data_IF_885763275766
#
_entry.id   IF_885763275766
#
_cell.length_a   1.000
_cell.length_b   1.000
_cell.length_c   1.000
_cell.angle_alpha   90.00
_cell.angle_beta   90.00
_cell.angle_gamma   90.00
#
_symmetry.space_group_name_H-M   'P 1'
#
loop_
_entity.id
_entity.type
_entity.pdbx_description
1 polymer ?
#
# COMPACT_ATOMS: atom_id res chain seq x y z
N UNK A 1 -22.90 -4.13 -13.19
CA UNK A 1 -22.04 -3.40 -12.09
C UNK A 1 -22.71 -2.97 -10.87
N UNK A 2 -22.36 -3.07 -9.82
CA UNK A 2 -22.50 -2.68 -8.51
C UNK A 2 -21.38 -1.06 -8.41
N UNK A 3 -22.23 -0.49 -8.33
CA UNK A 3 -21.27 0.76 -8.14
C UNK A 3 -20.93 0.65 -6.51
N UNK A 4 -19.18 0.49 -6.53
CA UNK A 4 -18.34 0.22 -5.23
C UNK A 4 -18.20 1.65 -4.91
N UNK A 5 -18.70 1.63 -3.45
CA UNK A 5 -18.42 2.49 -2.68
C UNK A 5 -16.85 2.91 -2.82
N UNK A 6 -16.55 4.11 -3.46
CA UNK A 6 -15.19 4.52 -3.70
C UNK A 6 -14.49 5.55 -2.10
N UNK A 7 -13.57 4.83 -1.57
CA UNK A 7 -13.31 5.27 0.24
C UNK A 7 -11.90 5.93 -0.39
N UNK A 8 -11.77 7.07 0.25
CA UNK A 8 -10.08 7.77 0.96
C UNK A 8 -10.36 8.08 1.85
N UNK A 9 -8.53 7.78 1.90
CA UNK A 9 -8.06 7.54 3.33
C UNK A 9 -6.89 8.15 3.60
N UNK A 10 -7.07 9.40 4.02
CA UNK A 10 -6.34 10.45 4.06
C UNK A 10 -6.11 10.57 6.20
N UNK A 11 -5.56 9.88 6.42
CA UNK A 11 -5.59 10.49 8.06
C UNK A 11 -4.05 10.89 8.93
N UNK A 12 -3.68 11.45 9.14
CA UNK A 12 -2.67 12.24 9.95
C UNK A 12 -3.01 12.03 11.30
N UNK A 13 -2.36 11.43 11.98
CA UNK A 13 -1.99 11.48 13.82
C UNK A 13 -0.96 11.92 14.26
N UNK A 14 -0.48 12.87 14.73
CA UNK A 14 0.58 12.62 16.21
C UNK A 14 0.58 11.63 17.39
N UNK A 15 1.00 10.60 16.43
CA UNK A 15 1.26 9.06 17.22
C UNK A 15 2.83 9.25 17.91
N UNK A 16 2.38 9.33 19.73
CA UNK A 16 3.72 9.47 20.04
C UNK A 16 5.12 8.55 20.35
N UNK A 17 4.14 7.43 20.91
CA UNK A 17 4.77 5.62 20.58
C UNK A 17 4.39 5.07 20.44
N UNK A 18 3.26 4.92 19.44
CA UNK A 18 2.69 3.76 18.80
C UNK A 18 1.88 2.87 20.00
N UNK A 19 1.85 2.98 21.40
CA UNK A 19 1.37 2.25 22.43
C UNK A 19 0.10 1.12 22.16
N UNK A 20 -0.17 0.39 22.99
CA UNK A 20 -1.85 -0.73 22.61
C UNK A 20 -2.67 1.02 22.15
N UNK A 21 -3.21 1.39 22.86
CA UNK A 21 -4.20 2.56 22.70
C UNK A 21 -4.34 2.77 21.42
N UNK A 22 -3.01 3.73 21.10
CA UNK A 22 -3.11 4.00 19.54
C UNK A 22 -2.98 3.10 18.34
N UNK A 23 -2.75 2.46 18.32
CA UNK A 23 -2.95 0.88 17.78
C UNK A 23 -4.06 0.73 17.52
N UNK A 24 -4.92 0.31 18.97
CA UNK A 24 -6.51 0.12 18.84
C UNK A 24 -7.15 1.00 18.11
N UNK A 25 -6.67 2.36 18.47
CA UNK A 25 -7.55 3.55 17.54
C UNK A 25 -7.58 3.42 16.02
N UNK A 26 -6.50 3.08 15.63
CA UNK A 26 -6.12 2.72 14.31
C UNK A 26 -6.68 1.66 13.75
N UNK A 27 -6.69 0.44 14.46
CA UNK A 27 -7.92 -0.98 14.06
C UNK A 27 -9.15 -0.29 14.10
N UNK A 28 -9.38 0.14 15.44
CA UNK A 28 -11.04 0.19 15.27
C UNK A 28 -11.38 1.42 13.45
N UNK A 29 -10.50 2.07 13.65
CA UNK A 29 -10.63 3.20 12.10
C UNK A 29 -11.23 2.20 11.35
N UNK A 30 -9.34 1.42 10.63
CA UNK A 30 -9.86 0.56 9.44
C UNK A 30 -10.94 -0.30 9.71
N UNK A 31 -11.58 -0.76 10.67
CA UNK A 31 -12.80 -1.90 10.78
C UNK A 31 -13.70 -1.27 9.56
N UNK A 32 -13.85 0.10 10.06
CA UNK A 32 -15.02 0.96 9.50
C UNK A 32 -14.89 0.74 7.96
N UNK A 33 -14.02 -0.18 7.36
CA UNK A 33 -13.97 0.19 6.04
C UNK A 33 -13.59 -1.19 4.84
N UNK A 34 -14.22 -2.24 5.91
CA UNK A 34 -13.88 -3.70 5.59
C UNK A 34 -14.68 -4.43 4.68
N UNK A 35 -15.89 -3.82 4.40
CA UNK A 35 -16.83 -3.83 3.11
C UNK A 35 -16.55 -2.55 1.70
N UNK A 36 -15.63 -1.93 1.82
CA UNK A 36 -14.90 -1.44 0.59
C UNK A 36 -14.44 -1.88 -0.70
N UNK A 37 -14.95 -1.76 -1.26
CA UNK A 37 -14.63 -2.56 -2.78
C UNK A 37 -13.17 -1.97 -3.62
N UNK A 38 -13.25 -0.85 -3.33
CA UNK A 38 -12.42 0.21 -3.91
C UNK A 38 -11.82 1.54 -2.67
N UNK A 39 -10.56 1.45 -2.58
CA UNK A 39 -9.72 2.59 -1.43
C UNK A 39 -8.93 3.00 -2.10
N UNK A 40 -8.32 4.32 -1.60
CA UNK A 40 -7.46 5.26 -1.54
C UNK A 40 -7.05 5.54 -0.43
N UNK A 41 -5.56 5.25 -0.11
CA UNK A 41 -4.47 5.09 1.11
C UNK A 41 -3.69 6.10 0.66
N UNK A 42 -3.50 7.14 1.64
CA UNK A 42 -2.39 8.52 2.08
C UNK A 42 -1.19 7.62 2.52
N UNK A 43 0.22 8.25 2.00
CA UNK A 43 1.30 8.22 2.90
C UNK A 43 1.40 8.25 4.10
N UNK A 44 0.20 8.89 4.68
CA UNK A 44 0.51 9.56 6.29
C UNK A 44 -0.19 8.21 6.98
N UNK A 45 -1.92 7.53 5.98
CA UNK A 45 -2.09 6.39 6.72
C UNK A 45 -1.24 5.41 6.49
N UNK A 46 -0.59 5.07 5.70
CA UNK A 46 0.27 4.25 5.13
C UNK A 46 1.06 3.88 6.49
N UNK A 47 1.96 5.02 6.55
CA UNK A 47 2.64 4.81 7.74
C UNK A 47 1.76 4.05 9.55
N UNK A 48 0.60 5.08 9.40
CA UNK A 48 -0.01 4.33 10.88
C UNK A 48 -0.29 3.01 10.53
N UNK A 49 -1.21 2.10 9.38
CA UNK A 49 -0.94 1.00 8.86
C UNK A 49 0.39 0.02 8.99
N UNK A 50 1.88 0.97 8.98
CA UNK A 50 3.44 -0.10 9.30
C UNK A 50 3.17 -0.21 10.99
N UNK A 51 2.84 0.83 11.69
CA UNK A 51 2.05 0.62 13.06
C UNK A 51 1.86 -0.45 13.35
N UNK A 52 0.83 -1.34 12.71
CA UNK A 52 0.08 -2.51 13.36
C UNK A 52 1.00 -3.82 12.89
N UNK A 53 1.96 -3.56 12.20
CA UNK A 53 2.57 -4.33 11.87
C UNK A 53 3.06 -6.15 13.06
N UNK A 54 2.97 -6.08 14.34
CA UNK A 54 3.02 -6.64 15.43
C UNK A 54 1.60 -6.91 15.74
N UNK A 55 0.76 -6.43 15.57
CA UNK A 55 -0.78 -6.89 15.71
C UNK A 55 -1.11 -8.08 14.88
N UNK A 56 -1.85 -8.89 15.54
CA UNK A 56 -1.91 -9.90 15.00
C UNK A 56 -3.74 -10.84 15.50
N UNK A 57 -4.78 -10.73 14.91
CA UNK A 57 -4.92 -10.42 12.92
C UNK A 57 -4.68 -9.40 13.16
N UNK A 58 -4.06 -8.79 11.77
CA UNK A 58 -4.28 -7.47 11.19
C UNK A 58 -6.22 -7.32 10.31
N UNK A 59 -6.41 -6.25 10.28
CA UNK A 59 -7.67 -5.93 9.48
C UNK A 59 -7.28 -6.88 8.19
N UNK A 60 -8.47 -7.36 7.92
CA UNK A 60 -8.27 -8.00 6.47
C UNK A 60 -9.79 -7.57 5.53
N UNK A 61 -9.58 -6.44 4.28
CA UNK A 61 -10.68 -5.92 3.41
C UNK A 61 -10.67 -7.26 2.18
N UNK A 62 -12.11 -8.13 2.88
CA UNK A 62 -12.20 -9.14 2.04
C UNK A 62 -13.13 -8.67 0.66
N UNK A 63 -13.50 -7.42 0.55
CA UNK A 63 -14.65 -6.87 -0.17
C UNK A 63 -13.08 -6.45 -1.23
N UNK A 64 -12.61 -5.47 -0.92
CA UNK A 64 -11.12 -4.61 -1.52
C UNK A 64 -10.84 -5.97 -2.40
N UNK A 65 -11.09 -4.82 -4.00
CA UNK A 65 -10.65 -5.38 -5.01
C UNK A 65 -9.76 -4.45 -5.62
N UNK A 66 -9.68 -3.01 -5.46
CA UNK A 66 -9.25 -1.90 -6.04
C UNK A 66 -8.96 -1.19 -4.87
N UNK A 67 -7.34 -1.24 -5.05
CA UNK A 67 -6.74 0.02 -4.22
C UNK A 67 -5.43 0.77 -4.48
N UNK A 68 -5.38 2.03 -4.47
CA UNK A 68 -4.33 2.90 -4.79
C UNK A 68 -3.37 3.19 -3.51
N UNK A 69 -2.39 3.53 -3.35
CA UNK A 69 -1.16 3.72 -2.12
C UNK A 69 -0.60 4.90 -3.19
N UNK A 70 -0.89 6.03 -1.99
CA UNK A 70 0.45 6.94 -2.62
C UNK A 70 1.21 6.46 -1.21
N UNK A 71 2.48 6.85 -1.83
CA UNK A 71 3.76 6.35 -0.89
C UNK A 71 5.13 7.08 -1.03
N UNK A 72 6.07 7.57 -0.30
CA UNK A 72 6.94 7.99 -0.51
C UNK A 72 8.02 7.56 -1.08
N UNK A 73 8.54 8.02 -2.00
CA UNK A 73 10.25 7.45 -2.71
C UNK A 73 11.08 6.72 -2.16
N UNK A 74 11.41 7.47 -1.21
CA UNK A 74 12.37 7.36 -0.09
C UNK A 74 11.85 6.04 0.71
N UNK A 75 10.64 6.17 0.67
CA UNK A 75 10.05 4.98 2.21
C UNK A 75 10.78 3.45 1.87
N UNK A 76 10.37 3.45 3.00
CA UNK A 76 10.69 1.90 3.67
C UNK A 76 9.33 0.95 2.23
N UNK A 77 10.16 0.10 2.03
CA UNK A 77 8.85 -0.78 0.77
C UNK A 77 8.93 -1.96 1.67
N UNK A 78 9.34 -1.90 2.73
CA UNK A 78 8.66 -3.37 3.82
C UNK A 78 6.85 -2.87 4.21
N UNK A 79 6.82 -1.71 3.74
CA UNK A 79 5.24 -1.75 4.55
C UNK A 79 4.51 -1.84 3.40
N UNK A 80 4.75 -2.31 2.23
CA UNK A 80 3.98 -2.66 0.68
C UNK A 80 3.68 -3.92 1.13
N UNK A 81 4.20 -5.29 1.38
CA UNK A 81 3.49 -6.33 2.30
C UNK A 81 2.60 -6.54 3.42
N UNK A 82 2.28 -5.77 4.36
CA UNK A 82 2.01 -5.30 5.12
C UNK A 82 0.08 -4.84 4.87
N UNK A 83 0.49 -4.11 3.87
CA UNK A 83 -0.85 -3.27 3.15
C UNK A 83 -1.42 -4.61 2.64
N UNK A 84 -0.67 -5.20 1.22
CA UNK A 84 -1.40 -6.44 1.13
C UNK A 84 -1.63 -7.42 1.65
N UNK A 85 -1.04 -8.04 2.65
CA UNK A 85 -1.46 -8.50 3.43
C UNK A 85 -3.21 -8.67 3.94
N UNK A 86 -3.35 -7.43 4.51
CA UNK A 86 -4.60 -7.15 4.71
C UNK A 86 -5.36 -7.19 3.50
N UNK A 87 -5.47 -7.37 1.83
CA UNK A 87 -6.11 -7.09 1.03
C UNK A 87 -6.19 -8.53 0.43
N UNK A 88 -6.88 -9.90 1.34
CA UNK A 88 -6.53 -10.87 0.29
C UNK A 88 -7.40 -11.15 -1.19
N UNK A 89 -8.06 -10.67 -1.42
CA UNK A 89 -9.18 -10.79 -2.75
C UNK A 89 -8.76 -9.45 -3.80
N UNK A 90 -7.17 -8.39 -3.38
CA UNK A 90 -7.08 -7.54 -4.03
C UNK A 90 -6.97 -7.77 -5.70
N UNK A 91 -7.04 -7.10 -6.62
CA UNK A 91 -7.45 -7.15 -7.76
C UNK A 91 -6.25 -6.60 -8.60
N UNK A 92 -6.61 -5.18 -8.35
CA UNK A 92 -5.95 -3.88 -8.96
C UNK A 92 -5.15 -2.90 -7.83
N UNK A 93 -3.96 -2.65 -8.27
CA UNK A 93 -2.94 -2.08 -7.61
C UNK A 93 -2.35 -0.82 -8.28
N UNK A 94 -3.20 0.33 -7.92
CA UNK A 94 -2.02 1.50 -8.47
C UNK A 94 -1.11 1.89 -7.01
N UNK A 95 -0.13 2.09 -7.47
CA UNK A 95 1.10 2.84 -6.57
C UNK A 95 1.46 4.65 -7.10
N UNK A 96 0.99 5.06 -6.60
CA UNK A 96 1.48 6.64 -7.03
C UNK A 96 2.91 6.83 -5.76
N UNK A 97 4.10 7.09 -6.39
CA UNK A 97 4.92 7.53 -5.64
C UNK A 97 5.32 8.74 -5.35
N UNK A 98 5.41 9.57 -4.61
CA UNK A 98 5.56 10.85 -4.28
C UNK A 98 7.55 11.52 -3.82
N UNK A 99 7.58 12.44 -4.11
CA UNK A 99 8.87 12.95 -3.23
C UNK A 99 8.13 13.15 -1.90
N UNK A 100 8.89 12.74 -0.84
CA UNK A 100 8.70 13.32 0.33
C UNK A 100 9.87 13.89 1.33
N UNK A 101 9.69 15.19 1.38
CA UNK A 101 10.86 16.24 1.51
C UNK A 101 11.73 15.56 3.38
N UNK A 102 10.51 14.78 3.86
CA UNK A 102 11.16 14.39 5.33
C UNK A 102 12.01 13.40 4.86
N UNK A 103 13.22 13.29 5.75
CA UNK A 103 14.15 12.34 5.73
C UNK A 103 14.05 11.29 6.95
N UNK A 104 13.53 10.19 6.59
CA UNK A 104 13.19 8.74 6.97
C UNK A 104 14.44 7.86 6.60
N UNK A 105 14.77 7.31 7.35
CA UNK A 105 15.77 6.66 7.18
C UNK A 105 15.22 5.06 6.13
N UNK A 106 15.95 5.17 5.01
CA UNK A 106 15.89 4.77 3.68
C UNK A 106 15.92 3.42 3.73
N UNK A 107 15.05 2.64 3.93
CA UNK A 107 14.98 1.15 4.40
C UNK A 107 14.25 0.31 3.07
N UNK A 108 15.45 0.13 1.84
CA UNK A 108 14.50 0.14 0.84
C UNK A 108 14.41 -1.78 0.82
N UNK A 109 14.63 -2.71 1.30
CA UNK A 109 14.19 -3.65 1.90
C UNK A 109 13.03 -3.85 1.62
N UNK A 110 12.37 -5.31 0.47
CA UNK A 110 10.59 -5.27 0.55
C UNK A 110 10.77 -6.75 1.58
N UNK A 111 10.10 -7.42 1.58
CA UNK A 111 10.11 -8.71 2.90
C UNK A 111 9.63 -9.41 1.66
N UNK A 112 10.61 -10.94 1.95
CA UNK A 112 10.39 -12.06 1.01
C UNK A 112 8.85 -12.69 0.83
N UNK A 113 8.54 -11.98 2.20
CA UNK A 113 7.00 -12.71 3.14
C UNK A 113 5.89 -12.90 1.83
N UNK A 114 5.85 -13.58 1.39
CA UNK A 114 4.72 -13.09 0.10
C UNK A 114 2.94 -13.24 1.09
N UNK A 115 2.16 -12.24 0.08
CA UNK A 115 0.91 -11.89 1.00
C UNK A 115 0.23 -12.93 -0.20
N UNK A 116 -1.32 -13.29 0.17
CA UNK A 116 -2.03 -14.10 -0.32
C UNK A 116 -2.24 -13.29 -1.87
N UNK A 117 -2.96 -12.66 -1.79
CA UNK A 117 -2.96 -11.38 -2.66
C UNK A 117 -2.71 -11.65 -4.05
N UNK A 118 -1.20 -11.49 -3.65
CA UNK A 118 -0.08 -11.27 -4.42
C UNK A 118 0.17 -12.37 -5.49
N UNK A 119 0.49 -13.97 -4.88
CA UNK A 119 -0.21 -14.87 -5.25
C UNK A 119 -1.28 -14.90 -5.96
N UNK A 120 -2.55 -15.39 -5.81
CA UNK A 120 -3.98 -15.40 -6.01
C UNK A 120 -4.75 -14.84 -6.90
N UNK A 121 -4.44 -13.81 -6.61
CA UNK A 121 -5.84 -12.83 -6.91
C UNK A 121 -5.14 -11.04 -7.90
N UNK A 122 -3.87 -10.65 -7.69
CA UNK A 122 -3.61 -9.75 -8.13
C UNK A 122 -3.42 -9.86 -9.50
N UNK A 123 -3.81 -8.80 -10.48
CA UNK A 123 -3.84 -8.92 -11.69
C UNK A 123 -3.90 -7.80 -12.28
N UNK A 124 -3.88 -6.72 -11.83
CA UNK A 124 -3.02 -5.69 -13.04
C UNK A 124 -2.31 -5.00 -11.47
N UNK A 125 -0.78 -4.49 -11.91
CA UNK A 125 -0.79 -3.20 -11.32
C UNK A 125 -0.20 -2.15 -11.90
N UNK A 126 0.07 -0.92 -11.38
CA UNK A 126 0.12 0.42 -12.45
C UNK A 126 1.08 1.16 -11.55
N UNK A 127 2.51 1.53 -11.56
CA UNK A 127 3.69 2.27 -11.09
C UNK A 127 3.53 3.58 -11.53
N UNK A 128 3.02 4.34 -10.81
CA UNK A 128 3.09 6.11 -11.88
C UNK A 128 4.21 6.87 -10.53
N UNK A 129 5.09 7.57 -11.04
CA UNK A 129 6.02 8.02 -10.89
C UNK A 129 6.59 9.62 -10.87
N UNK A 130 6.84 10.33 -10.51
CA UNK A 130 7.77 11.58 -10.99
C UNK A 130 8.72 11.30 -11.94
N UNK A 131 8.87 12.75 -13.18
CA UNK A 131 9.43 12.09 -14.05
C UNK A 131 11.52 12.43 -14.07
N UNK A 132 11.75 12.95 -12.95
CA UNK A 132 12.68 13.07 -11.96
C UNK A 132 13.22 11.58 -11.69
N UNK A 133 12.26 10.91 -10.77
CA UNK A 133 12.64 10.23 -9.72
C UNK A 133 14.09 8.83 -10.11
N UNK A 134 14.58 8.48 -9.24
CA UNK A 134 15.64 7.68 -8.78
C UNK A 134 14.87 6.13 -9.41
N UNK A 135 15.18 5.57 -10.58
CA UNK A 135 15.08 4.63 -11.50
C UNK A 135 15.10 3.50 -10.79
N UNK A 136 15.99 3.16 -9.93
CA UNK A 136 16.37 1.74 -8.89
C UNK A 136 14.97 1.64 -7.77
N UNK A 137 14.51 2.29 -7.53
CA UNK A 137 13.17 1.96 -6.36
C UNK A 137 11.96 1.38 -7.62
N UNK A 138 11.67 2.15 -8.91
CA UNK A 138 10.59 1.94 -9.83
C UNK A 138 11.54 -0.05 -10.25
N UNK A 139 12.58 0.07 -10.14
CA UNK A 139 12.76 -1.20 -11.36
C UNK A 139 13.05 -2.26 -10.17
N UNK A 140 13.08 -1.95 -8.54
CA UNK A 140 13.29 -2.71 -7.68
C UNK A 140 11.13 -3.33 -7.40
N UNK A 141 9.97 -2.48 -7.32
CA UNK A 141 9.01 -2.72 -7.49
C UNK A 141 8.25 -3.31 -8.63
N UNK A 142 8.81 -3.06 -9.96
CA UNK A 142 8.65 -3.62 -11.12
C UNK A 142 9.03 -5.43 -10.65
N UNK A 143 10.03 -5.48 -10.59
CA UNK A 143 10.80 -6.77 -10.50
C UNK A 143 10.02 -7.68 -9.48
N UNK A 144 9.52 -6.85 -8.10
CA UNK A 144 9.13 -7.19 -6.72
C UNK A 144 7.79 -8.08 -7.51
N UNK A 145 7.16 -7.56 -8.23
CA UNK A 145 6.19 -8.09 -8.69
C UNK A 145 6.09 -8.53 -10.22
N UNK A 146 6.34 -9.28 -11.01
CA UNK A 146 6.48 -9.93 -11.76
C UNK A 146 7.51 -11.23 -11.44
N UNK A 147 8.58 -10.86 -10.06
CA UNK A 147 8.72 -12.20 -9.86
C UNK A 147 7.79 -13.08 -8.73
N UNK A 148 6.98 -12.03 -8.19
CA UNK A 148 5.96 -12.89 -7.15
C UNK A 148 4.88 -13.00 -7.37
N UNK A 149 4.41 -12.40 -8.43
CA UNK A 149 2.70 -12.25 -8.81
C UNK A 149 2.34 -13.16 -9.94
N UNK A 150 1.92 -13.98 -9.41
CA UNK A 150 1.24 -15.69 -10.16
C UNK A 150 0.41 -15.25 -11.78
N UNK A 151 -0.79 -14.29 -11.07
CA UNK A 151 -1.84 -14.30 -11.76
C UNK A 151 -1.58 -12.92 -12.35
N UNK A 152 -0.66 -12.09 -12.69
CA UNK A 152 -0.29 -11.02 -12.77
C UNK A 152 -1.02 -10.70 -14.73
N UNK A 153 -1.39 -9.97 -15.05
CA UNK A 153 -2.63 -9.82 -16.07
C UNK A 153 -1.36 -8.65 -16.78
N UNK A 154 -1.25 -7.30 -16.15
CA UNK A 154 -0.53 -6.49 -16.59
C UNK A 154 0.14 -5.51 -15.18
N UNK A 155 1.21 -5.65 -15.88
CA UNK A 155 2.00 -4.46 -15.11
C UNK A 155 2.40 -2.74 -16.33
N UNK A 156 2.05 -1.99 -15.43
CA UNK A 156 2.27 -0.38 -16.55
C UNK A 156 2.99 0.57 -15.42
N UNK A 157 4.36 1.11 -16.37
CA UNK A 157 4.38 2.22 -15.85
C UNK A 157 4.55 3.52 -16.23
N UNK A 158 3.84 4.58 -15.81
CA UNK A 158 3.25 6.29 -15.92
C UNK A 158 4.49 7.23 -15.13
N UNK A 159 4.36 8.39 -15.99
CA UNK A 159 5.20 9.31 -14.88
C UNK A 159 4.27 10.73 -15.29
N UNK A 160 4.75 11.60 -13.87
CA UNK A 160 3.83 12.23 -14.20
C UNK A 160 5.17 13.77 -13.70
N UNK A 161 4.55 14.94 -13.91
CA UNK A 161 5.70 16.52 -13.37
C UNK A 161 4.73 17.07 -12.14
N UNK A 162 5.94 16.56 -11.01
CA UNK A 162 5.71 17.31 -10.02
C UNK A 162 5.72 18.45 -9.87
N UNK A 163 4.59 19.38 -9.55
CA UNK A 163 4.16 21.05 -9.69
C UNK A 163 4.92 21.42 -8.47
#
# INVERSE_FOLDING_TARGET
>A
MSDSVKVDIDVDFELTNHDLAERNIIYDLLNNFLDVGDMTISWQTLKLIYGLQHMNPLPKFYDLTRLRVIMSLNASLEVLPIVLESCPNLKHLSLELVNDDEPEAVVTSISNVLSFCLVSSLEYVEIESPVITEEATEEKLIRYFLDNATSLKKLSKSSFVSV
#
